data_IF_987965631080
#
_entry.id   IF_987965631080
#
_cell.length_a   1.000
_cell.length_b   1.000
_cell.length_c   1.000
_cell.angle_alpha   90.00
_cell.angle_beta   90.00
_cell.angle_gamma   90.00
#
_symmetry.space_group_name_H-M   'P 1'
#
loop_
_entity.id
_entity.type
_entity.pdbx_description
1 polymer ?
#
# COMPACT_ATOMS: atom_id res chain seq x y z
N UNK A 1 10.24 -13.85 -9.12
CA UNK A 1 9.68 -15.16 -9.86
C UNK A 1 8.19 -14.44 -10.69
N UNK A 2 8.05 -14.78 -11.66
CA UNK A 2 6.86 -13.69 -12.48
C UNK A 2 5.45 -14.67 -12.37
N UNK A 3 4.58 -13.86 -11.89
CA UNK A 3 3.13 -14.52 -12.16
C UNK A 3 2.75 -15.10 -12.90
N UNK A 4 2.41 -16.64 -13.40
CA UNK A 4 2.01 -17.34 -14.37
C UNK A 4 0.35 -17.91 -14.36
N UNK A 5 -0.55 -17.21 -15.03
CA UNK A 5 -2.12 -17.70 -14.58
C UNK A 5 -2.52 -17.84 -16.02
N UNK A 6 -3.21 -19.02 -16.23
CA UNK A 6 -3.83 -19.91 -17.46
C UNK A 6 -3.05 -19.59 -18.26
N UNK A 7 -1.54 -20.06 -19.06
CA UNK A 7 -0.47 -20.25 -19.71
C UNK A 7 -0.40 -18.46 -19.92
N UNK A 8 -0.93 -17.39 -19.38
CA UNK A 8 -0.04 -15.87 -19.49
C UNK A 8 0.61 -15.51 -18.42
N UNK A 9 2.19 -15.01 -18.73
CA UNK A 9 2.95 -14.57 -17.69
C UNK A 9 2.82 -13.39 -17.63
N UNK A 10 2.78 -12.73 -16.22
CA UNK A 10 2.69 -11.29 -16.11
C UNK A 10 4.29 -10.50 -15.55
N UNK A 11 4.31 -9.77 -16.84
CA UNK A 11 5.44 -8.25 -16.87
C UNK A 11 5.57 -7.34 -15.46
N UNK A 12 5.39 -8.01 -14.09
CA UNK A 12 4.96 -7.22 -12.87
C UNK A 12 5.99 -6.94 -12.71
N UNK A 13 6.69 -5.30 -13.00
CA UNK A 13 7.02 -4.21 -12.74
C UNK A 13 6.90 -3.43 -11.28
N UNK A 14 7.08 -4.07 -10.00
CA UNK A 14 6.77 -3.53 -8.53
C UNK A 14 7.27 -2.37 -8.63
N UNK A 15 6.55 -1.34 -8.21
CA UNK A 15 7.31 0.02 -7.81
C UNK A 15 8.88 -0.11 -6.62
N UNK A 16 9.46 0.62 -6.83
CA UNK A 16 10.49 0.77 -5.79
C UNK A 16 10.24 1.63 -5.15
N UNK A 17 9.82 1.43 -3.61
CA UNK A 17 9.55 1.59 -2.22
C UNK A 17 10.67 1.97 -1.28
N UNK A 18 10.94 3.01 -1.32
CA UNK A 18 12.17 3.37 -0.25
C UNK A 18 11.55 3.15 1.49
N UNK A 19 12.13 2.34 1.74
CA UNK A 19 12.09 1.96 2.76
C UNK A 19 12.97 2.17 4.55
N UNK A 20 13.12 2.73 5.35
CA UNK A 20 13.94 2.98 5.99
C UNK A 20 13.06 1.64 7.64
N UNK A 21 14.70 1.25 7.92
CA UNK A 21 14.71 0.31 9.09
C UNK A 21 13.80 0.74 10.42
N UNK A 22 12.56 0.05 10.79
CA UNK A 22 12.36 0.70 12.52
C UNK A 22 13.32 -0.47 13.53
N UNK A 23 13.33 0.98 14.55
CA UNK A 23 14.48 0.42 15.73
C UNK A 23 13.13 -1.32 16.28
N UNK A 24 11.97 -1.46 16.05
CA UNK A 24 11.11 -1.83 16.18
C UNK A 24 11.33 -3.45 15.83
N UNK A 25 11.98 -4.50 16.38
CA UNK A 25 11.40 -6.16 16.01
C UNK A 25 11.01 -6.73 16.86
N UNK A 26 10.00 -7.93 16.66
CA UNK A 26 9.54 -8.98 17.35
C UNK A 26 9.43 -10.00 17.24
N UNK A 27 8.66 -10.93 17.78
CA UNK A 27 8.87 -12.46 17.46
C UNK A 27 7.28 -12.46 17.15
N UNK A 28 6.94 -13.40 16.47
CA UNK A 28 5.03 -13.78 16.80
C UNK A 28 5.43 -15.01 16.42
N UNK A 29 4.93 -16.14 16.95
CA UNK A 29 4.74 -17.58 16.82
C UNK A 29 5.93 -18.13 16.16
N UNK A 30 7.39 -18.08 16.87
CA UNK A 30 8.74 -17.76 16.38
C UNK A 30 8.95 -17.34 15.08
N UNK A 31 8.30 -16.38 14.59
CA UNK A 31 8.91 -15.94 13.31
C UNK A 31 9.17 -14.76 13.48
N UNK A 32 9.98 -13.82 12.73
CA UNK A 32 10.81 -12.78 12.82
C UNK A 32 9.95 -11.91 12.09
N UNK A 33 9.17 -10.35 13.13
CA UNK A 33 8.36 -9.32 12.80
C UNK A 33 9.14 -8.44 12.43
N UNK A 34 9.70 -7.87 11.45
CA UNK A 34 10.07 -6.36 11.16
C UNK A 34 9.30 -5.16 10.80
N UNK A 35 9.03 -4.33 11.53
CA UNK A 35 8.67 -2.71 10.81
C UNK A 35 9.59 -2.45 9.80
N UNK A 36 8.98 -1.91 8.60
CA UNK A 36 9.75 -0.86 8.17
C UNK A 36 9.00 0.07 8.01
N UNK A 37 9.16 1.12 7.84
CA UNK A 37 8.60 2.56 8.00
C UNK A 37 8.65 3.10 6.37
N UNK A 38 8.25 3.44 5.69
CA UNK A 38 8.10 4.13 3.94
C UNK A 38 8.40 5.35 4.07
N UNK A 39 10.06 5.51 3.65
CA UNK A 39 10.19 7.26 3.45
C UNK A 39 9.26 8.54 3.16
N UNK A 40 8.91 8.17 2.04
CA UNK A 40 7.17 9.28 1.71
C UNK A 40 6.40 8.50 1.65
N UNK A 41 5.70 8.57 3.07
CA UNK A 41 4.59 8.26 3.01
C UNK A 41 3.30 8.43 2.00
N UNK A 42 2.56 8.30 1.89
CA UNK A 42 1.62 9.34 1.04
C UNK A 42 0.57 9.80 1.74
N UNK A 43 0.73 10.95 1.72
CA UNK A 43 -0.39 11.91 2.40
C UNK A 43 -1.52 12.23 2.06
N UNK A 44 -2.20 11.36 3.10
CA UNK A 44 -3.77 11.19 2.80
C UNK A 44 -4.34 12.72 2.48
N UNK A 45 -5.42 12.81 1.81
CA UNK A 45 -5.98 14.46 1.69
C UNK A 45 -6.78 14.16 2.86
N UNK A 46 -7.03 15.56 3.14
CA UNK A 46 -7.94 16.15 4.60
C UNK A 46 -9.20 15.78 4.50
N UNK A 47 -9.59 16.32 2.89
CA UNK A 47 -10.85 15.80 2.31
C UNK A 47 -10.84 15.06 1.14
N UNK A 48 -11.89 14.26 1.35
CA UNK A 48 -11.90 12.67 0.27
C UNK A 48 -13.28 13.94 -0.80
N UNK A 49 -12.57 14.26 -1.85
CA UNK A 49 -13.69 13.90 -2.96
C UNK A 49 -14.78 12.53 -2.83
N UNK A 50 -16.14 12.73 -1.99
CA UNK A 50 -17.10 11.84 -2.79
C UNK A 50 -17.86 12.20 -3.69
N UNK A 51 -16.79 11.30 -4.77
CA UNK A 51 -17.84 11.67 -6.51
C UNK A 51 -17.85 10.15 -6.60
N UNK A 52 -19.45 10.24 -6.72
CA UNK A 52 -19.93 9.02 -7.53
C UNK A 52 -20.65 9.12 -9.07
N UNK A 53 -20.24 8.27 -9.97
CA UNK A 53 -20.39 8.59 -11.48
C UNK A 53 -20.55 9.94 -11.52
N UNK A 54 -19.10 10.81 -11.36
CA UNK A 54 -19.05 12.40 -11.44
C UNK A 54 -20.16 13.06 -10.88
N UNK A 55 -21.35 12.57 -9.57
CA UNK A 55 -21.89 13.28 -9.09
C UNK A 55 -21.36 13.28 -8.19
N UNK A 56 -21.12 14.58 -7.52
CA UNK A 56 -20.57 14.67 -5.98
C UNK A 56 -21.40 14.65 -4.88
N UNK A 57 -20.86 14.01 -3.78
CA UNK A 57 -22.02 12.93 -2.54
C UNK A 57 -21.15 13.44 -1.30
N UNK A 58 -20.87 15.11 -1.25
CA UNK A 58 -20.88 15.47 0.24
C UNK A 58 -21.84 15.21 1.28
N UNK A 59 -21.56 15.80 2.45
CA UNK A 59 -22.19 15.79 3.69
C UNK A 59 -23.48 16.99 3.24
N UNK A 60 -24.73 16.70 3.51
CA UNK A 60 -26.34 17.69 3.60
C UNK A 60 -26.07 17.91 4.71
N UNK A 61 -25.91 19.35 4.65
CA UNK A 61 -26.67 20.06 6.13
C UNK A 61 -24.96 20.22 6.93
#
# INVERSE_FOLDING_TARGET
MKLTYRGVSYDYQPPTVTTKLTAETGKYRGVDVRFRAVEHPPVQPLKVDMIYRGVPHGEQT
#
